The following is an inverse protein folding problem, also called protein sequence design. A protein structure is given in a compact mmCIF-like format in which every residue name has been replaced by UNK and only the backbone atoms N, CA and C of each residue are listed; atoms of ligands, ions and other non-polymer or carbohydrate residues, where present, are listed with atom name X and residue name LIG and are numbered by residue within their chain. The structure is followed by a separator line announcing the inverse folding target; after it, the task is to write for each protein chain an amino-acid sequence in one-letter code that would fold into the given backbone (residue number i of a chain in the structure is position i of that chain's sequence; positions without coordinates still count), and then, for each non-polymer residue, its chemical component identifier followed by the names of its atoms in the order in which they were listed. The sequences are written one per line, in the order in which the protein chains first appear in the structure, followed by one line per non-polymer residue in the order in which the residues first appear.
data_IF_335205427570
#
_entry.id   IF_335205427570
#
_cell.length_a   1.000
_cell.length_b   1.000
_cell.length_c   1.000
_cell.angle_alpha   90.00
_cell.angle_beta   90.00
_cell.angle_gamma   90.00
#
_symmetry.space_group_name_H-M   'P 1'
#
loop_
_entity.id
_entity.type
_entity.pdbx_description
1 polymer ?
#
# COMPACT_ATOMS: atom_id res chain seq x y z
N UNK A 1 16.11 9.03 1.38
CA UNK A 1 15.24 9.06 2.67
C UNK A 1 14.38 7.87 2.20
N UNK A 2 14.46 6.62 3.51
CA UNK A 2 13.39 5.83 3.63
C UNK A 2 11.70 6.20 4.55
N UNK A 3 11.16 6.52 3.62
CA UNK A 3 9.77 6.60 3.67
C UNK A 3 9.62 5.14 4.76
N UNK A 4 8.93 5.35 5.90
CA UNK A 4 8.88 4.53 6.71
C UNK A 4 7.42 4.35 6.95
N UNK A 5 6.83 3.18 6.28
CA UNK A 5 5.27 2.61 5.69
C UNK A 5 5.68 1.42 7.40
N UNK A 6 3.98 1.68 7.93
CA UNK A 6 3.43 0.92 8.81
C UNK A 6 3.70 -0.51 8.13
N UNK A 7 4.01 -1.81 9.07
CA UNK A 7 4.08 -2.93 8.67
C UNK A 7 2.90 -3.33 8.30
N UNK A 8 3.15 -4.34 7.26
CA UNK A 8 1.95 -5.45 7.15
C UNK A 8 0.88 -6.01 7.70
N UNK A 9 -0.24 -5.73 8.08
CA UNK A 9 -1.36 -5.54 9.36
C UNK A 9 -1.09 -7.31 9.33
N UNK A 10 -1.26 -8.36 8.47
CA UNK A 10 -1.40 -9.97 7.91
C UNK A 10 -0.39 -10.47 8.46
N UNK A 11 1.14 -9.89 7.84
CA UNK A 11 2.25 -10.68 8.52
C UNK A 11 3.57 -9.92 8.88
N UNK A 12 3.34 -8.95 9.43
CA UNK A 12 4.68 -8.20 10.21
C UNK A 12 5.81 -7.71 9.47
N UNK A 13 5.69 -8.18 8.37
CA UNK A 13 6.62 -7.33 6.84
C UNK A 13 6.58 -5.86 6.85
N UNK A 14 7.46 -5.57 7.20
CA UNK A 14 8.11 -3.94 7.06
C UNK A 14 7.97 -3.71 5.47
N UNK A 15 8.28 -4.48 4.60
CA UNK A 15 8.46 -4.29 3.07
C UNK A 15 6.90 -4.48 2.18
N UNK A 16 6.30 -3.44 1.81
CA UNK A 16 5.46 -3.50 0.85
C UNK A 16 5.83 -2.93 -0.14
N UNK A 17 5.10 -3.02 -1.55
CA UNK A 17 5.67 -2.28 -3.14
C UNK A 17 3.99 -1.61 -3.01
N UNK A 18 4.49 -0.82 -3.87
CA UNK A 18 3.15 0.29 -4.06
C UNK A 18 3.38 0.80 -5.73
N UNK A 19 2.08 0.32 -6.58
CA UNK A 19 2.23 0.24 -7.53
C UNK A 19 0.59 0.71 -8.12
N UNK A 20 0.90 1.80 -9.59
CA UNK A 20 -0.64 1.99 -9.49
C UNK A 20 -0.98 0.40 -10.36
N UNK A 21 -2.20 0.50 -10.25
CA UNK A 21 -3.26 -0.54 -10.85
C UNK A 21 -4.31 0.36 -11.98
N UNK A 22 -3.72 -0.95 -12.96
CA UNK A 22 -4.23 -0.04 -14.70
C UNK A 22 -5.77 -0.90 -14.76
N UNK A 23 -6.11 -1.85 -14.26
CA UNK A 23 -7.20 -2.78 -14.39
C UNK A 23 -8.12 -1.70 -13.25
N UNK A 24 -8.06 -1.02 -12.40
CA UNK A 24 -8.97 -0.67 -11.24
C UNK A 24 -9.08 1.25 -11.50
N UNK A 25 -9.06 1.85 -12.88
CA UNK A 25 -9.45 2.90 -13.14
C UNK A 25 -8.17 3.82 -12.77
N UNK A 26 -7.07 3.25 -13.02
CA UNK A 26 -5.68 3.88 -12.45
C UNK A 26 -5.86 4.36 -10.96
N UNK A 27 -6.29 3.54 -10.33
CA UNK A 27 -6.04 3.58 -8.70
C UNK A 27 -4.42 3.04 -8.37
N UNK A 28 -4.07 3.92 -7.18
CA UNK A 28 -2.48 3.26 -6.45
C UNK A 28 -3.15 2.02 -5.41
N UNK A 29 -2.40 0.93 -5.79
CA UNK A 29 -2.16 -0.25 -4.78
C UNK A 29 -1.07 -0.29 -4.05
N UNK A 30 -1.54 -1.26 -2.69
CA UNK A 30 -0.14 -1.65 -1.68
C UNK A 30 -0.06 -2.89 -1.80
N UNK A 31 0.96 -3.49 -2.53
CA UNK A 31 1.08 -4.94 -2.25
C UNK A 31 2.11 -5.45 -1.51
N UNK A 32 1.71 -6.76 -0.33
CA UNK A 32 3.09 -7.26 0.68
C UNK A 32 3.30 -8.11 -0.13
N UNK A 33 4.52 -8.51 -0.57
CA UNK A 33 5.06 -9.28 -1.52
C UNK A 33 5.53 -11.00 -0.84
N UNK A 34 5.51 -10.45 0.90
CA UNK A 34 5.05 -11.66 1.49
C UNK A 34 4.18 -12.45 1.86
N UNK A 35 3.17 -12.10 1.97
CA UNK A 35 1.89 -12.61 1.89
C UNK A 35 0.73 -11.93 1.03
N UNK A 36 1.59 -12.00 -0.35
CA UNK A 36 0.42 -11.91 -1.37
C UNK A 36 -0.82 -10.33 -1.17
N UNK A 37 -0.84 -10.32 0.18
CA UNK A 37 -2.08 -9.55 0.30
C UNK A 37 -1.68 -8.01 -0.49
N UNK A 38 -2.90 -7.27 -1.08
CA UNK A 38 -3.30 -6.49 -1.94
C UNK A 38 -4.37 -5.60 -1.11
N UNK A 39 -3.92 -4.28 -1.00
CA UNK A 39 -4.47 -3.17 -0.19
C UNK A 39 -5.13 -2.34 -1.61
N UNK A 40 -5.82 -1.62 -1.95
CA UNK A 40 -7.20 -1.26 -2.33
C UNK A 40 -7.67 0.14 -2.03
N UNK A 41 -6.77 1.38 -1.66
CA UNK A 41 -7.53 2.46 -0.63
C UNK A 41 -8.03 3.34 -1.61
N UNK A 42 -9.00 3.53 -2.62
CA UNK A 42 -9.20 3.56 -3.57
C UNK A 42 -9.08 5.57 -3.70
N UNK A 43 -7.79 5.81 -3.85
CA UNK A 43 -6.69 6.66 -3.75
C UNK A 43 -6.09 7.07 -5.13
N UNK A 44 -5.93 8.18 -5.79
CA UNK A 44 -5.61 8.65 -6.99
C UNK A 44 -4.28 9.05 -6.95
N UNK A 45 -3.75 9.58 -6.09
CA UNK A 45 -2.04 9.52 -5.83
C UNK A 45 -1.44 8.36 -5.10
N UNK A 46 -0.04 8.57 -4.85
CA UNK A 46 0.86 7.81 -4.54
C UNK A 46 0.70 8.14 -2.78
N UNK A 47 1.24 9.14 -2.91
CA UNK A 47 1.52 10.24 -1.54
C UNK A 47 -0.25 9.36 -0.73
N UNK A 48 -1.48 9.79 -1.27
CA UNK A 48 -2.39 9.60 -0.72
C UNK A 48 -2.90 8.32 0.19
N UNK A 49 -2.36 7.44 -0.89
CA UNK A 49 -2.40 5.78 -0.23
C UNK A 49 -1.59 5.22 0.23
N UNK A 50 -0.22 6.01 0.79
CA UNK A 50 0.57 6.22 1.85
C UNK A 50 0.22 6.70 3.20
N UNK A 51 -0.58 7.58 3.33
CA UNK A 51 -1.27 7.85 4.17
C UNK A 51 -1.99 7.43 4.51
N UNK A 52 -2.75 6.96 3.82
CA UNK A 52 -4.16 5.57 4.30
C UNK A 52 -3.84 4.72 4.87
N UNK A 53 -2.13 4.01 4.49
CA UNK A 53 -1.54 3.13 4.68
C UNK A 53 -1.31 3.08 6.15
N UNK A 54 -0.61 4.36 6.01
CA UNK A 54 -0.13 4.54 7.81
C UNK A 54 -1.50 5.03 8.92
N UNK A 55 -2.14 5.50 7.99
CA UNK A 55 -3.34 5.79 9.44
C UNK A 55 -4.04 4.86 9.43
N UNK A 56 -3.93 3.17 9.28
CA UNK A 56 -4.51 2.37 9.44
C UNK A 56 -4.68 1.84 10.98
N UNK A 57 -5.80 1.72 11.95
CA UNK A 57 -6.04 1.61 12.95
C UNK A 57 -5.63 -0.38 13.29
#
# INVERSE_FOLDING_TARGET
MTESYKPCPFCGSNYVKIKPDDDYNHVWTIHCPRCHMVYIPYGKTREEIILKWNQRV
#
